data_IF_127412911707
#
_entry.id   IF_127412911707
#
_cell.length_a   1.000
_cell.length_b   1.000
_cell.length_c   1.000
_cell.angle_alpha   90.00
_cell.angle_beta   90.00
_cell.angle_gamma   90.00
#
_symmetry.space_group_name_H-M   'P 1'
#
loop_
_entity.id
_entity.type
_entity.pdbx_description
1 polymer ?
#
# COMPACT_ATOMS: atom_id res chain seq x y z
N UNK A 1 20.10 15.93 5.07
CA UNK A 1 19.22 16.77 4.62
C UNK A 1 17.89 15.74 3.99
N UNK A 2 17.72 15.21 3.57
CA UNK A 2 16.60 14.36 3.27
C UNK A 2 15.96 13.84 4.29
N UNK A 3 16.31 13.63 5.60
CA UNK A 3 15.48 13.17 6.82
C UNK A 3 14.78 14.23 7.38
N UNK A 4 15.42 15.76 7.22
CA UNK A 4 15.09 16.87 7.53
C UNK A 4 13.52 17.38 6.94
N UNK A 5 14.09 16.93 5.59
CA UNK A 5 13.01 17.00 4.56
C UNK A 5 11.51 16.13 4.76
N UNK A 6 11.81 15.17 4.83
CA UNK A 6 11.16 13.89 5.34
C UNK A 6 10.02 14.34 6.86
N UNK A 7 10.56 14.68 7.95
CA UNK A 7 10.21 15.32 9.10
C UNK A 7 9.18 16.80 8.72
N UNK A 8 9.83 17.35 7.57
CA UNK A 8 9.17 18.92 7.49
C UNK A 8 7.77 18.30 6.17
N UNK A 9 7.48 17.85 4.91
CA UNK A 9 6.99 16.82 4.33
C UNK A 9 5.83 16.27 5.34
N UNK A 10 6.58 15.38 5.79
CA UNK A 10 5.40 14.84 6.78
C UNK A 10 4.52 15.45 8.18
N UNK A 11 4.95 16.53 8.64
CA UNK A 11 3.87 17.83 9.10
C UNK A 11 3.35 18.62 8.39
N UNK A 12 4.29 19.18 7.19
CA UNK A 12 3.37 20.79 6.26
C UNK A 12 2.72 19.94 4.75
N UNK A 13 2.67 18.58 4.49
CA UNK A 13 2.98 18.00 3.22
C UNK A 13 3.44 18.81 2.30
N UNK A 14 3.34 18.16 1.12
CA UNK A 14 4.50 19.66 -0.07
C UNK A 14 4.88 20.74 -0.52
N UNK A 15 3.30 21.33 0.28
CA UNK A 15 3.30 22.72 -0.31
C UNK A 15 4.79 23.70 -0.11
N UNK A 16 4.22 25.30 -0.20
CA UNK A 16 5.28 25.95 0.78
C UNK A 16 6.27 26.39 -0.41
N UNK A 17 6.95 27.37 -0.36
CA UNK A 17 8.17 27.77 -1.00
C UNK A 17 9.69 27.06 -0.58
N UNK A 18 10.32 26.76 -1.68
CA UNK A 18 12.14 26.36 -1.22
C UNK A 18 12.84 27.04 -0.40
N UNK A 19 12.20 28.33 0.10
CA UNK A 19 13.17 29.22 0.65
C UNK A 19 12.45 28.94 2.05
N UNK A 20 11.22 28.50 2.67
CA UNK A 20 10.51 28.19 3.36
C UNK A 20 10.97 26.76 4.08
N UNK A 21 10.98 26.16 3.60
CA UNK A 21 11.74 24.33 3.16
C UNK A 21 13.15 24.81 3.92
N UNK A 22 13.81 25.33 3.23
CA UNK A 22 15.24 25.42 3.92
C UNK A 22 15.77 25.91 5.16
N UNK A 23 14.86 27.34 5.52
CA UNK A 23 14.52 27.75 6.44
C UNK A 23 14.35 26.51 7.65
N UNK A 24 13.03 26.08 7.54
CA UNK A 24 12.58 25.08 8.53
C UNK A 24 13.57 23.45 8.46
N UNK A 25 14.34 23.26 7.45
CA UNK A 25 15.05 22.16 8.28
C UNK A 25 16.42 22.49 8.32
N UNK A 26 16.65 24.27 8.75
CA UNK A 26 17.80 24.79 9.08
C UNK A 26 19.26 24.94 8.16
N UNK A 27 18.67 24.63 6.95
CA UNK A 27 19.94 24.75 5.75
C UNK A 27 19.47 26.21 4.76
N UNK A 28 20.80 26.79 4.54
CA UNK A 28 20.58 27.99 3.15
C UNK A 28 19.67 27.41 1.83
N UNK A 29 19.21 28.13 0.86
CA UNK A 29 18.34 27.33 -0.04
C UNK A 29 19.02 27.62 -0.81
N UNK A 30 20.60 28.30 -1.09
CA UNK A 30 21.48 28.23 -1.88
C UNK A 30 21.85 26.45 -1.62
N UNK A 31 22.05 26.19 -0.56
CA UNK A 31 22.92 24.60 -0.24
C UNK A 31 21.74 23.67 -0.71
N UNK A 32 20.53 24.19 -0.53
CA UNK A 32 19.31 22.91 -0.81
C UNK A 32 19.75 22.56 -2.67
N UNK A 33 19.64 24.15 -3.27
CA UNK A 33 19.75 24.06 -4.51
C UNK A 33 21.48 23.12 -4.86
N UNK A 34 22.11 23.29 -3.95
CA UNK A 34 23.70 22.58 -4.87
C UNK A 34 23.25 21.09 -4.30
N UNK A 35 22.22 20.32 -3.46
CA UNK A 35 22.25 19.28 -3.43
C UNK A 35 20.87 18.67 -4.30
N UNK A 36 19.85 19.21 -4.84
CA UNK A 36 18.52 18.83 -5.28
C UNK A 36 18.66 19.61 -6.87
N UNK A 37 18.50 20.41 -7.83
CA UNK A 37 18.32 20.73 -9.18
C UNK A 37 17.17 21.50 -8.92
N UNK A 38 15.80 20.93 -8.54
CA UNK A 38 14.79 21.49 -7.93
C UNK A 38 13.69 20.84 -6.54
N UNK A 39 12.47 21.55 -6.17
CA UNK A 39 11.89 20.88 -5.05
C UNK A 39 11.77 19.68 -5.57
N UNK A 40 11.12 19.61 -6.45
CA UNK A 40 10.56 17.77 -7.38
C UNK A 40 11.54 17.19 -7.25
N UNK A 41 12.85 17.52 -7.12
CA UNK A 41 13.74 16.31 -7.17
C UNK A 41 13.87 16.16 -5.60
N UNK A 42 13.74 17.02 -4.57
CA UNK A 42 14.09 16.48 -3.40
C UNK A 42 12.79 15.90 -2.83
N UNK A 43 11.43 16.18 -3.51
CA UNK A 43 10.42 15.49 -3.30
C UNK A 43 10.46 13.95 -3.90
N UNK A 44 11.01 13.82 -4.96
CA UNK A 44 11.17 12.50 -5.57
C UNK A 44 12.39 12.03 -4.64
N UNK A 45 13.20 12.29 -3.99
CA UNK A 45 14.23 11.38 -3.18
C UNK A 45 13.59 11.46 -2.19
N UNK A 46 12.75 11.84 -1.24
CA UNK A 46 11.67 12.00 -0.06
C UNK A 46 11.40 10.52 -0.11
N UNK A 47 10.39 10.68 -1.64
CA UNK A 47 9.68 9.36 -2.00
C UNK A 47 10.10 8.26 -1.95
N UNK A 48 11.68 7.96 -2.76
CA UNK A 48 12.28 6.97 -2.95
C UNK A 48 13.12 6.41 -1.60
N UNK A 49 12.98 7.18 -0.64
CA UNK A 49 13.30 6.97 0.84
C UNK A 49 12.25 6.49 1.82
N UNK A 50 11.22 6.83 1.53
CA UNK A 50 9.77 6.97 2.11
C UNK A 50 9.03 5.39 1.58
N UNK A 51 8.70 5.13 0.52
CA UNK A 51 7.85 4.35 -0.06
C UNK A 51 9.15 3.33 -0.66
N UNK A 52 9.47 2.75 0.11
CA UNK A 52 10.39 1.95 -0.15
C UNK A 52 9.81 0.54 -0.30
N UNK A 53 10.48 -0.50 -1.27
CA UNK A 53 9.43 -2.00 -1.90
C UNK A 53 10.45 -2.83 -1.13
N UNK A 54 9.72 -3.93 -0.61
CA UNK A 54 10.54 -4.91 -0.25
C UNK A 54 10.60 -6.26 -1.70
N UNK A 55 11.53 -6.62 -1.92
CA UNK A 55 11.42 -7.57 -2.99
C UNK A 55 10.93 -8.77 -2.34
N UNK A 56 11.07 -8.84 -1.14
CA UNK A 56 10.70 -9.91 -0.20
C UNK A 56 9.10 -10.43 -0.44
N UNK A 57 8.16 -9.55 -0.74
CA UNK A 57 6.30 -9.57 -0.88
C UNK A 57 6.42 -10.26 -1.42
N UNK A 58 6.64 -10.41 -3.02
CA UNK A 58 6.81 -10.60 -3.85
C UNK A 58 6.79 -12.38 -3.55
N UNK A 59 7.83 -13.03 -3.45
CA UNK A 59 8.22 -14.05 -2.98
C UNK A 59 7.58 -15.04 -1.73
N UNK A 60 7.44 -14.05 -0.70
CA UNK A 60 6.41 -14.71 0.01
C UNK A 60 5.06 -14.93 -0.34
N UNK A 61 4.82 -14.62 -1.64
CA UNK A 61 3.11 -14.30 -1.71
C UNK A 61 3.33 -15.64 -2.68
N UNK A 62 4.36 -16.02 -3.41
CA UNK A 62 4.34 -17.35 -4.57
C UNK A 62 5.24 -18.10 -3.77
N UNK A 63 5.33 -18.58 -2.82
CA UNK A 63 5.85 -20.02 -2.52
C UNK A 63 4.93 -21.09 -2.18
N UNK A 64 4.49 -21.67 -2.74
CA UNK A 64 3.93 -22.54 -2.89
C UNK A 64 3.92 -23.57 -1.97
N UNK A 65 5.46 -24.12 -1.35
CA UNK A 65 5.78 -24.84 -0.30
C UNK A 65 4.97 -24.24 1.18
N UNK A 66 4.24 -23.42 0.76
CA UNK A 66 4.05 -22.48 2.30
C UNK A 66 2.41 -22.85 2.09
N UNK A 67 1.25 -22.98 3.13
CA UNK A 67 0.00 -22.86 2.99
C UNK A 67 -0.34 -21.39 2.49
N UNK A 68 -1.16 -20.94 1.80
CA UNK A 68 -1.73 -19.61 1.50
C UNK A 68 -2.04 -18.68 2.47
N UNK A 69 -2.56 -19.05 3.80
CA UNK A 69 -2.79 -18.35 5.05
C UNK A 69 -1.50 -17.96 5.44
N UNK A 70 -0.46 -19.18 5.86
CA UNK A 70 0.46 -18.72 6.56
C UNK A 70 1.35 -17.42 5.35
N UNK A 71 1.26 -17.86 4.63
CA UNK A 71 2.25 -16.67 3.29
C UNK A 71 1.47 -15.24 3.59
N UNK A 72 0.17 -15.07 3.44
CA UNK A 72 -0.33 -14.08 3.23
C UNK A 72 -0.23 -13.30 5.26
N UNK A 73 -0.23 -14.08 5.91
CA UNK A 73 0.05 -13.81 7.02
C UNK A 73 1.82 -12.84 7.54
N UNK A 74 2.39 -14.05 6.54
CA UNK A 74 3.86 -13.01 6.49
C UNK A 74 4.15 -12.09 6.04
N UNK A 75 3.39 -12.16 4.44
CA UNK A 75 3.33 -11.10 3.66
C UNK A 75 2.32 -9.72 4.04
N UNK A 76 1.55 -9.75 5.08
CA UNK A 76 0.82 -8.78 5.53
C UNK A 76 1.15 -7.91 6.77
N UNK A 77 1.81 -8.88 7.33
CA UNK A 77 3.07 -8.13 8.73
C UNK A 77 3.97 -7.67 8.65
N UNK A 78 4.64 -8.49 7.44
CA UNK A 78 5.73 -7.39 6.65
C UNK A 78 5.63 -6.22 5.96
N UNK A 79 4.67 -6.35 5.37
CA UNK A 79 4.04 -5.08 4.70
C UNK A 79 3.76 -4.26 5.64
N UNK A 80 2.77 -4.04 6.67
CA UNK A 80 2.28 -3.71 7.39
C UNK A 80 3.60 -2.78 8.19
N UNK A 81 4.64 -3.38 8.97
CA UNK A 81 5.61 -2.75 9.25
C UNK A 81 6.02 -1.93 8.32
N UNK A 82 6.22 -1.68 7.02
CA UNK A 82 6.76 -0.57 6.43
C UNK A 82 5.92 0.76 6.24
N UNK A 83 4.23 0.26 5.48
CA UNK A 83 3.70 1.44 5.84
C UNK A 83 2.33 2.05 6.63
N UNK A 84 2.74 1.29 7.91
CA UNK A 84 2.00 2.24 8.72
C UNK A 84 2.84 2.70 10.28
N UNK A 85 3.91 2.84 9.47
CA UNK A 85 4.79 4.36 9.83
C UNK A 85 4.21 5.51 9.67
N UNK A 86 4.63 6.61 10.39
CA UNK A 86 3.61 7.97 10.39
C UNK A 86 4.15 8.86 9.21
N UNK A 87 5.27 8.92 8.73
CA UNK A 87 5.44 9.41 7.37
C UNK A 87 5.44 8.89 6.18
N UNK A 88 5.23 7.34 6.51
CA UNK A 88 4.63 6.67 5.12
C UNK A 88 2.99 6.94 4.98
N UNK A 89 2.33 6.76 6.15
CA UNK A 89 0.76 7.34 5.91
C UNK A 89 0.65 8.47 5.59
N UNK A 90 1.23 9.64 6.47
CA UNK A 90 0.73 11.25 6.43
C UNK A 90 1.60 11.23 4.45
N UNK A 91 2.68 11.01 4.19
CA UNK A 91 2.79 11.81 2.88
C UNK A 91 2.99 11.09 1.58
N UNK A 92 1.58 9.32 1.95
CA UNK A 92 0.95 8.85 0.82
C UNK A 92 -0.29 9.91 1.04
N UNK A 93 -0.78 10.24 2.21
CA UNK A 93 -2.26 11.11 1.70
C UNK A 93 -2.21 12.48 1.61
N UNK A 94 -0.92 13.08 1.71
CA UNK A 94 -0.62 14.50 1.13
C UNK A 94 -0.14 14.09 -0.24
N UNK A 95 0.32 13.18 -0.37
CA UNK A 95 0.24 13.25 -2.42
C UNK A 95 -0.90 12.45 -2.96
N UNK A 96 -1.72 12.24 -2.45
CA UNK A 96 -3.04 11.97 -2.54
C UNK A 96 -3.77 12.96 -3.25
N UNK A 97 -3.44 14.11 -1.76
CA UNK A 97 -4.68 15.25 -2.06
C UNK A 97 -4.10 16.13 -2.88
N UNK A 98 -2.56 16.70 -3.52
CA UNK A 98 -2.15 16.82 -4.07
C UNK A 98 -2.11 16.76 -5.91
N UNK A 99 -2.22 15.70 -5.76
CA UNK A 99 -2.25 14.86 -7.50
C UNK A 99 -1.64 15.26 -8.36
N UNK A 100 -0.33 14.98 -7.62
CA UNK A 100 0.92 14.83 -8.65
C UNK A 100 1.31 13.44 -8.94
N UNK A 101 0.79 12.67 -8.73
CA UNK A 101 0.60 11.36 -9.44
C UNK A 101 1.86 10.55 -8.66
N UNK A 102 2.54 11.12 -7.84
CA UNK A 102 3.39 10.64 -6.94
C UNK A 102 2.87 9.04 -6.56
N UNK A 103 1.63 8.97 -5.83
CA UNK A 103 1.27 7.54 -5.58
C UNK A 103 0.56 6.56 -6.87
N UNK A 104 0.43 6.86 -7.71
CA UNK A 104 0.14 6.04 -8.87
C UNK A 104 1.61 4.91 -9.45
N UNK A 105 2.89 5.57 -8.96
CA UNK A 105 3.83 4.59 -9.36
C UNK A 105 3.48 3.52 -8.18
N UNK A 106 3.43 3.90 -6.78
CA UNK A 106 3.24 2.60 -6.09
C UNK A 106 1.96 2.17 -6.03
N UNK A 107 0.35 2.79 -5.95
CA UNK A 107 -0.17 1.82 -6.49
C UNK A 107 -0.76 1.35 -7.58
N UNK A 108 0.38 1.27 -9.05
CA UNK A 108 0.13 0.64 -10.21
C UNK A 108 1.45 -0.73 -9.97
N UNK A 109 2.49 -0.63 -9.00
CA UNK A 109 3.16 -1.44 -8.69
C UNK A 109 2.14 -2.56 -7.67
N UNK A 110 1.06 -1.93 -6.36
CA UNK A 110 0.77 -3.17 -5.92
C UNK A 110 -0.07 -3.81 -6.82
N UNK A 111 -0.76 -3.48 -7.38
CA UNK A 111 -1.96 -3.79 -8.15
C UNK A 111 -1.09 -5.16 -9.21
N UNK A 112 -0.10 -4.46 -9.71
CA UNK A 112 0.97 -6.00 -10.62
C UNK A 112 1.34 -6.85 -9.38
N UNK A 113 2.00 -6.49 -8.52
CA UNK A 113 3.32 -6.98 -7.77
C UNK A 113 1.95 -7.86 -6.67
N UNK A 114 1.50 -7.14 -6.35
CA UNK A 114 0.59 -7.98 -4.68
C UNK A 114 -0.92 -8.22 -5.09
N UNK A 115 -2.09 -7.29 -5.68
CA UNK A 115 -2.96 -7.65 -6.01
C UNK A 115 -3.26 -8.39 -6.68
N UNK A 116 -2.85 -8.91 -8.31
CA UNK A 116 -2.93 -9.92 -8.85
C UNK A 116 -2.58 -11.14 -8.91
N UNK A 117 -1.16 -10.98 -8.14
CA UNK A 117 -0.84 -12.20 -7.46
C UNK A 117 -1.14 -13.00 -6.66
N UNK A 118 -1.69 -12.17 -5.84
CA UNK A 118 -2.73 -12.85 -4.42
C UNK A 118 -3.98 -13.70 -5.01
N UNK A 119 -4.74 -12.97 -5.75
CA UNK A 119 -5.68 -13.40 -6.40
C UNK A 119 -5.73 -14.54 -7.26
N UNK A 120 -4.40 -14.94 -7.75
CA UNK A 120 -4.17 -15.80 -8.52
C UNK A 120 -3.76 -16.85 -7.79
N UNK A 121 -2.93 -17.04 -6.32
CA UNK A 121 -2.86 -17.72 -5.47
C UNK A 121 -3.91 -18.38 -4.52
N UNK A 122 -4.72 -17.22 -4.47
CA UNK A 122 -6.42 -17.43 -3.98
C UNK A 122 -7.16 -18.55 -5.35
N UNK A 123 -7.41 -17.96 -6.22
CA UNK A 123 -7.60 -19.58 -7.46
C UNK A 123 -7.00 -20.38 -7.71
N UNK A 124 -5.86 -20.37 -7.17
CA UNK A 124 -5.13 -21.72 -6.95
C UNK A 124 -5.15 -22.79 -5.97
N UNK A 125 -5.12 -22.34 -4.88
CA UNK A 125 -5.50 -22.80 -3.59
C UNK A 125 -6.65 -23.52 -3.26
N UNK A 126 -7.71 -22.62 -4.02
CA UNK A 126 -9.42 -23.05 -3.91
C UNK A 126 -9.75 -23.97 -5.46
N UNK A 127 -9.10 -23.92 -5.87
CA UNK A 127 -9.45 -24.71 -7.38
C UNK A 127 -10.73 -23.87 -8.28
N UNK A 128 -10.47 -22.56 -8.34
CA UNK A 128 -11.72 -21.36 -9.27
C UNK A 128 -10.58 -21.05 -10.41
N UNK A 129 -11.80 -21.28 -11.20
CA UNK A 129 -11.09 -21.06 -12.86
C UNK A 129 -10.69 -19.54 -12.99
N UNK A 130 -9.51 -19.10 -13.82
CA UNK A 130 -9.82 -17.61 -14.29
C UNK A 130 -10.45 -16.77 -14.19
N UNK A 131 -10.51 -14.82 -14.50
CA UNK A 131 -11.34 -14.84 -14.35
C UNK A 131 -11.58 -14.56 -16.51
N UNK A 132 -13.19 -14.67 -16.56
CA UNK A 132 -13.22 -14.80 -17.54
C UNK A 132 -12.89 -13.66 -18.75
N UNK A 133 -13.14 -12.42 -18.40
CA UNK A 133 -13.14 -10.96 -19.17
C UNK A 133 -12.56 -10.04 -17.83
N UNK A 134 -11.94 -8.68 -18.52
CA UNK A 134 -11.61 -7.72 -17.32
C UNK A 134 -13.03 -7.25 -16.41
N UNK A 135 -13.84 -7.08 -16.48
CA UNK A 135 -14.42 -7.14 -15.52
C UNK A 135 -14.30 -8.31 -14.64
N UNK A 136 -14.64 -9.54 -14.68
CA UNK A 136 -14.33 -10.27 -12.95
C UNK A 136 -12.80 -10.07 -12.87
N UNK A 137 -11.95 -9.43 -13.29
CA UNK A 137 -10.63 -9.66 -12.88
C UNK A 137 -10.78 -7.55 -11.52
N UNK A 138 -11.23 -6.89 -12.20
CA UNK A 138 -11.62 -5.58 -11.77
C UNK A 138 -12.14 -6.21 -10.13
N UNK A 139 -13.73 -6.99 -10.35
CA UNK A 139 -14.20 -7.27 -9.36
C UNK A 139 -13.53 -8.08 -8.31
N UNK A 140 -12.51 -8.93 -9.02
CA UNK A 140 -11.40 -9.54 -8.00
C UNK A 140 -10.62 -8.42 -7.10
N UNK A 141 -10.25 -8.10 -7.75
CA UNK A 141 -9.04 -6.87 -7.65
C UNK A 141 -9.91 -5.84 -6.25
N UNK A 142 -11.23 -5.69 -6.31
CA UNK A 142 -11.72 -5.03 -5.06
C UNK A 142 -12.19 -5.46 -4.07
N UNK A 143 -12.13 -7.18 -3.91
CA UNK A 143 -11.93 -7.86 -3.09
C UNK A 143 -10.70 -7.48 -2.03
N UNK A 144 -9.30 -7.59 -3.10
CA UNK A 144 -8.22 -7.57 -2.10
C UNK A 144 -8.28 -6.08 -1.58
N UNK A 145 -8.57 -5.08 -2.39
CA UNK A 145 -8.51 -3.99 -1.78
C UNK A 145 -8.90 -3.94 -0.96
N UNK A 146 -10.58 -4.36 -0.30
CA UNK A 146 -11.19 -4.94 1.54
C UNK A 146 -10.44 -4.86 1.93
N UNK A 147 -9.41 -5.84 2.19
CA UNK A 147 -8.44 -6.24 2.84
C UNK A 147 -7.12 -5.04 3.02
N UNK A 148 -6.43 -4.89 2.00
CA UNK A 148 -5.38 -3.83 2.11
C UNK A 148 -5.87 -2.26 2.85
N UNK A 149 -6.98 -2.11 2.16
CA UNK A 149 -7.27 -0.64 2.96
C UNK A 149 -7.58 -1.09 4.16
N UNK A 150 -8.42 -2.27 4.81
CA UNK A 150 -8.68 -2.49 5.90
C UNK A 150 -7.47 -2.56 6.96
N UNK A 151 -6.25 -2.45 6.26
CA UNK A 151 -4.70 -2.30 7.19
C UNK A 151 -4.79 -1.39 7.23
N UNK A 152 -4.46 -1.09 6.03
CA UNK A 152 -3.93 0.98 5.69
C UNK A 152 -4.39 2.02 7.04
N UNK A 153 -6.06 1.38 6.92
CA UNK A 153 -6.89 2.40 7.54
C UNK A 153 -6.78 2.04 8.87
N UNK A 154 -5.39 1.36 9.45
CA UNK A 154 -4.66 1.10 11.00
C UNK A 154 -4.47 2.66 11.13
N UNK A 155 -3.42 2.63 9.90
CA UNK A 155 -2.28 3.82 10.14
C UNK A 155 -2.89 5.14 10.11
N UNK A 156 -4.09 5.42 9.38
CA UNK A 156 -5.08 6.27 9.00
C UNK A 156 -5.45 7.19 10.47
N UNK A 157 -6.02 5.82 10.92
CA UNK A 157 -6.92 6.31 12.29
C UNK A 157 -5.44 6.78 13.44
N UNK A 158 -4.48 5.95 13.22
CA UNK A 158 -3.39 6.38 14.18
C UNK A 158 -3.10 7.82 14.20
N UNK A 159 -2.82 7.73 12.67
CA UNK A 159 -1.75 9.57 12.12
C UNK A 159 -2.54 10.49 11.66
N UNK A 160 -3.71 10.64 11.41
CA UNK A 160 -4.35 11.33 10.38
C UNK A 160 -5.54 11.79 11.96
N UNK A 161 -6.42 10.92 12.03
CA UNK A 161 -7.32 11.00 13.15
C UNK A 161 -6.85 11.05 14.72
N UNK A 162 -5.60 10.25 14.72
CA UNK A 162 -5.34 10.27 16.29
C UNK A 162 -5.84 9.38 17.47
N UNK A 163 -6.64 8.66 16.65
CA UNK A 163 -7.56 7.49 17.44
C UNK A 163 -6.36 6.05 17.73
N UNK A 164 -7.07 5.64 18.96
CA UNK A 164 -6.24 4.51 19.40
C UNK A 164 -6.68 3.42 18.51
N UNK A 165 -5.10 2.51 18.03
CA UNK A 165 -5.76 1.55 17.39
C UNK A 165 -5.25 -0.19 18.20
N UNK A 166 -5.57 -0.62 18.01
CA UNK A 166 -5.09 -1.85 18.57
C UNK A 166 -3.66 -2.11 19.09
N UNK A 167 -3.60 -2.94 20.31
CA UNK A 167 -1.94 -3.52 20.87
C UNK A 167 -1.70 -4.64 19.86
N UNK A 168 -2.57 -5.11 19.60
CA UNK A 168 -2.01 -6.39 19.34
C UNK A 168 -2.29 -6.46 17.21
N UNK A 169 -1.37 -5.28 16.86
CA UNK A 169 -1.23 -5.06 15.74
C UNK A 169 -1.43 -6.81 14.22
N UNK A 170 -0.74 -7.67 14.92
CA UNK A 170 -0.41 -8.73 14.68
C UNK A 170 -1.89 -10.14 14.48
N UNK A 171 -2.41 -9.73 16.08
CA UNK A 171 -4.23 -10.89 15.76
C UNK A 171 -4.86 -10.06 14.56
N UNK A 172 -5.17 -8.62 14.64
CA UNK A 172 -5.74 -7.64 13.98
C UNK A 172 -5.46 -8.07 12.36
N UNK A 173 -4.23 -8.10 11.99
CA UNK A 173 -4.01 -8.12 10.74
C UNK A 173 -3.95 -9.74 10.45
N UNK A 174 -4.01 -10.56 10.86
CA UNK A 174 -4.38 -12.07 10.45
C UNK A 174 -5.67 -12.46 10.71
N UNK A 175 -6.56 -11.77 11.62
CA UNK A 175 -7.93 -11.74 11.45
C UNK A 175 -8.87 -11.19 10.36
N UNK A 176 -7.85 -10.30 9.61
CA UNK A 176 -8.57 -9.59 8.16
C UNK A 176 -8.14 -10.67 7.26
N UNK A 177 -6.63 -10.85 7.32
CA UNK A 177 -6.71 -12.00 6.40
C UNK A 177 -7.49 -13.65 6.01
N UNK A 178 -8.05 -14.04 7.33
CA UNK A 178 -8.87 -14.88 7.70
C UNK A 178 -10.26 -14.51 7.45
N UNK A 179 -11.02 -13.02 7.39
CA UNK A 179 -11.85 -12.94 6.97
C UNK A 179 -11.55 -12.78 5.36
N UNK A 180 -10.98 -11.68 4.99
CA UNK A 180 -10.67 -12.23 3.27
C UNK A 180 -10.59 -13.81 2.60
N UNK A 181 -9.76 -14.76 3.16
CA UNK A 181 -9.96 -16.10 2.91
C UNK A 181 -11.20 -17.08 3.21
N UNK A 182 -12.02 -16.33 4.23
CA UNK A 182 -13.22 -17.37 4.32
C UNK A 182 -13.93 -16.54 3.27
N UNK A 183 -14.05 -15.17 3.01
CA UNK A 183 -14.68 -14.74 1.73
C UNK A 183 -14.33 -14.98 0.24
N UNK A 184 -13.85 -14.68 0.53
CA UNK A 184 -13.11 -13.86 -1.05
C UNK A 184 -13.38 -15.38 -2.21
N UNK A 185 -13.25 -16.31 -1.54
CA UNK A 185 -13.40 -17.79 -3.05
C UNK A 185 -14.76 -18.11 -2.93
N UNK A 186 -15.25 -18.00 -1.89
CA UNK A 186 -16.33 -18.12 -1.96
C UNK A 186 -17.33 -16.90 -3.07
N UNK A 187 -17.00 -15.66 -3.51
CA UNK A 187 -17.67 -15.16 -3.78
C UNK A 187 -16.81 -14.68 -4.82
N UNK A 188 -15.93 -15.12 -5.65
CA UNK A 188 -15.04 -15.49 -6.25
C UNK A 188 -15.89 -16.47 -7.62
N UNK A 189 -16.16 -17.71 -6.59
CA UNK A 189 -16.64 -18.72 -7.56
C UNK A 189 -18.41 -18.34 -7.80
N UNK A 190 -18.83 -17.55 -7.18
CA UNK A 190 -20.73 -16.71 -7.65
C UNK A 190 -20.13 -16.04 -8.74
N UNK A 191 -18.72 -15.68 -8.67
CA UNK A 191 -18.79 -14.34 -10.21
C UNK A 191 -18.65 -15.64 -11.19
N UNK A 192 -18.27 -16.57 -10.98
CA UNK A 192 -17.74 -17.80 -12.12
C UNK A 192 -18.97 -18.53 -12.64
N UNK A 193 -20.06 -18.64 -11.79
CA UNK A 193 -21.28 -19.39 -11.76
C UNK A 193 -22.52 -17.92 -12.46
N UNK A 194 -22.43 -16.96 -11.91
CA UNK A 194 -23.13 -16.09 -12.41
C UNK A 194 -23.22 -15.39 -13.74
N UNK A 195 -22.10 -16.35 -14.69
CA UNK A 195 -22.70 -15.84 -16.06
C UNK A 195 -22.86 -17.32 -16.42
N UNK A 196 -23.62 -18.43 -15.96
CA UNK A 196 -24.37 -19.55 -16.09
C UNK A 196 -25.63 -19.16 -15.69
N UNK A 197 -26.34 -17.85 -16.20
CA UNK A 197 -27.85 -17.66 -16.08
C UNK A 197 -28.41 -16.41 -17.14
N UNK A 198 -28.79 -16.62 -18.44
CA UNK A 198 -29.89 -17.64 -18.33
C UNK A 198 -30.04 -17.65 -20.15
N UNK A 199 -30.56 -18.68 -20.82
CA UNK A 199 -31.17 -18.83 -22.22
C UNK A 199 -32.14 -17.91 -22.53
#
# INVERSE_FOLDING_TARGET
MVDKAIEHFTRNGFGGSTRELARQIGVTQPLLYRYFDSKEALIERVYNEVFKWRPEWERQIADRSIPLAERLYVFYLDYASVILREEWIRLFIFAGLTHEGINNKYLSKLRSKVFLPVLAEVREAFGIAPPRHAADTEAEIEMIWGLHAGIFYLGVRKWIYGLKVPGDMAAVIRQKVDVFLHGAPAAMRKLRDGGRTAP
#
